data_IF_733257357334
#
_entry.id   IF_733257357334
#
_cell.length_a   1.000
_cell.length_b   1.000
_cell.length_c   1.000
_cell.angle_alpha   90.00
_cell.angle_beta   90.00
_cell.angle_gamma   90.00
#
_symmetry.space_group_name_H-M   'P 1'
#
loop_
_entity.id
_entity.type
_entity.pdbx_description
1 polymer ?
#
# COMPACT_ATOMS: atom_id res chain seq x y z
N UNK A 1 8.22 6.68 -3.27
CA UNK A 1 7.83 5.78 -2.65
C UNK A 1 7.08 4.34 -3.66
N UNK A 2 6.33 4.05 -4.09
CA UNK A 2 5.46 3.55 -4.96
C UNK A 2 6.52 2.33 -5.93
N UNK A 3 7.54 2.94 -6.29
CA UNK A 3 8.41 2.37 -7.13
C UNK A 3 9.36 1.11 -6.30
N UNK A 4 9.68 1.63 -4.80
CA UNK A 4 10.35 0.90 -4.11
C UNK A 4 9.55 0.08 -3.50
N UNK A 5 8.52 0.14 -3.38
CA UNK A 5 7.52 -1.10 -2.80
C UNK A 5 7.40 -2.24 -4.02
N UNK A 6 6.91 -1.57 -5.33
CA UNK A 6 6.67 -2.38 -6.04
C UNK A 6 7.97 -3.46 -6.08
N UNK A 7 8.92 -2.94 -6.71
CA UNK A 7 10.47 -3.61 -6.59
C UNK A 7 10.77 -4.44 -5.51
N UNK A 8 10.56 -4.26 -4.44
CA UNK A 8 10.69 -4.68 -2.84
C UNK A 8 9.64 -5.97 -3.14
N UNK A 9 8.78 -5.60 -3.55
CA UNK A 9 7.65 -6.89 -3.74
C UNK A 9 7.80 -7.49 -4.46
N UNK A 10 8.02 -7.18 -6.29
CA UNK A 10 8.58 -7.88 -7.03
C UNK A 10 9.56 -9.10 -7.02
N UNK A 11 10.58 -7.80 -6.42
CA UNK A 11 11.71 -8.86 -6.26
C UNK A 11 12.18 -9.88 -5.38
N UNK A 12 11.38 -9.35 -4.55
CA UNK A 12 11.55 -10.36 -3.14
C UNK A 12 10.45 -11.60 -3.29
N UNK A 13 9.49 -11.66 -3.94
CA UNK A 13 8.61 -12.60 -3.85
C UNK A 13 8.70 -13.52 -5.28
N UNK A 14 9.50 -12.91 -6.49
CA UNK A 14 9.67 -13.87 -7.86
C UNK A 14 10.76 -13.83 -7.95
N UNK A 15 11.62 -13.41 -7.34
CA UNK A 15 13.48 -13.91 -7.70
C UNK A 15 14.36 -14.29 -6.73
N UNK A 16 13.68 -14.77 -5.71
CA UNK A 16 14.14 -15.34 -4.46
C UNK A 16 13.90 -16.84 -4.36
N UNK A 17 14.36 -17.46 -3.13
CA UNK A 17 14.44 -18.79 -3.46
C UNK A 17 13.41 -19.03 -2.11
N UNK A 18 12.52 -20.03 -1.99
CA UNK A 18 11.85 -20.59 -0.56
C UNK A 18 12.36 -20.32 0.74
N UNK A 19 11.62 -19.37 1.62
CA UNK A 19 12.29 -19.05 2.51
C UNK A 19 11.85 -20.05 3.64
N UNK A 20 9.91 -20.39 3.49
CA UNK A 20 9.22 -21.05 4.49
C UNK A 20 8.60 -22.18 3.37
N UNK A 21 8.61 -23.55 4.29
CA UNK A 21 7.66 -24.63 3.72
C UNK A 21 6.56 -24.52 3.28
N UNK A 22 5.69 -23.21 3.31
CA UNK A 22 4.91 -22.91 3.04
C UNK A 22 4.78 -22.45 1.43
N UNK A 23 6.14 -21.86 1.26
CA UNK A 23 6.24 -21.04 -0.19
C UNK A 23 6.97 -22.21 -0.90
N UNK A 24 7.46 -23.03 -0.40
CA UNK A 24 7.68 -24.40 -0.89
C UNK A 24 7.25 -25.25 -1.36
N UNK A 25 5.97 -25.44 -1.09
CA UNK A 25 4.76 -26.37 -1.36
C UNK A 25 3.71 -25.40 -2.50
N UNK A 26 3.54 -24.10 -2.26
CA UNK A 26 2.71 -23.35 -3.43
C UNK A 26 2.61 -23.53 -4.25
N UNK A 27 1.48 -23.40 -5.11
CA UNK A 27 1.07 -23.76 -6.24
C UNK A 27 0.66 -22.71 -6.97
N UNK A 28 0.55 -23.43 -8.34
CA UNK A 28 0.18 -21.50 -9.20
C UNK A 28 -1.46 -21.86 -9.35
N UNK A 29 -1.44 -20.35 -9.54
CA UNK A 29 -2.86 -19.82 -9.13
C UNK A 29 -3.69 -20.54 -10.62
N UNK A 30 -5.08 -20.96 -9.70
CA UNK A 30 -6.34 -21.88 -10.94
C UNK A 30 -6.26 -21.03 -12.04
N UNK A 31 -6.76 -21.05 -13.14
CA UNK A 31 -7.30 -20.61 -14.52
C UNK A 31 -8.31 -19.38 -14.07
N UNK A 32 -9.48 -19.45 -13.41
CA UNK A 32 -10.24 -18.65 -12.95
C UNK A 32 -9.54 -17.57 -12.72
N UNK A 33 -8.19 -17.67 -11.33
CA UNK A 33 -7.55 -16.23 -11.15
C UNK A 33 -6.95 -15.96 -12.05
N UNK A 34 -6.38 -16.82 -12.91
CA UNK A 34 -5.19 -16.00 -13.81
C UNK A 34 -6.33 -15.15 -14.80
N UNK A 35 -7.21 -15.77 -15.40
CA UNK A 35 -8.37 -14.82 -15.92
C UNK A 35 -8.91 -13.59 -16.02
N UNK A 36 -9.40 -13.50 -14.44
CA UNK A 36 -9.18 -12.37 -13.70
C UNK A 36 -7.66 -10.85 -13.71
N UNK A 37 -6.83 -11.85 -13.22
CA UNK A 37 -5.66 -10.75 -13.18
C UNK A 37 -5.52 -10.73 -14.90
N UNK A 38 -5.94 -11.72 -15.76
CA UNK A 38 -4.84 -10.98 -17.27
C UNK A 38 -6.33 -9.84 -17.62
N UNK A 39 -7.75 -9.90 -16.72
CA UNK A 39 -8.51 -9.30 -17.37
C UNK A 39 -8.07 -7.62 -16.74
N UNK A 40 -7.60 -7.45 -15.89
CA UNK A 40 -7.48 -6.40 -15.15
C UNK A 40 -5.61 -6.14 -15.90
N UNK A 41 -5.01 -6.81 -15.99
CA UNK A 41 -3.87 -6.56 -16.72
C UNK A 41 -3.98 -5.88 -18.48
N UNK A 42 -4.86 -6.28 -19.36
CA UNK A 42 -5.19 -6.23 -20.09
C UNK A 42 -5.87 -4.80 -20.37
N UNK A 43 -6.80 -4.29 -19.23
CA UNK A 43 -7.22 -3.17 -18.67
C UNK A 43 -6.65 -1.92 -18.73
N UNK A 44 -5.38 -2.21 -17.75
CA UNK A 44 -4.50 -1.34 -17.40
C UNK A 44 -3.63 -0.91 -18.34
N UNK A 45 -3.23 -2.09 -19.49
CA UNK A 45 -2.46 -2.07 -20.52
C UNK A 45 -2.50 -1.38 -21.72
N UNK A 46 -3.99 -1.39 -22.07
CA UNK A 46 -4.52 -0.70 -22.89
C UNK A 46 -4.97 0.72 -22.47
N UNK A 47 -4.98 0.81 -21.12
CA UNK A 47 -5.70 2.29 -20.97
C UNK A 47 -4.32 2.98 -21.01
N UNK A 48 -2.92 2.28 -20.47
CA UNK A 48 -1.97 2.75 -20.38
C UNK A 48 -1.66 2.99 -21.91
N UNK A 49 -1.19 2.55 -22.81
CA UNK A 49 -1.03 2.21 -24.16
C UNK A 49 -1.69 3.47 -25.13
N UNK A 50 -2.91 2.89 -24.87
CA UNK A 50 -3.94 3.73 -25.86
C UNK A 50 -4.85 4.47 -24.99
N UNK A 51 -4.44 6.09 -24.51
CA UNK A 51 -5.06 6.14 -23.62
C UNK A 51 -6.37 7.13 -24.24
N UNK A 52 -6.49 7.37 -25.33
CA UNK A 52 -7.16 7.65 -26.42
C UNK A 52 -8.57 7.38 -26.03
N UNK A 53 -8.75 6.12 -26.12
CA UNK A 53 -9.83 5.07 -25.66
C UNK A 53 -10.60 5.49 -24.50
N UNK A 54 -9.79 5.55 -23.42
CA UNK A 54 -10.79 6.29 -22.41
C UNK A 54 -11.47 7.63 -22.52
N UNK A 55 -10.36 8.57 -23.58
CA UNK A 55 -10.59 10.11 -23.42
C UNK A 55 -11.27 10.16 -24.35
N UNK A 56 -12.40 9.39 -25.16
CA UNK A 56 -12.89 9.15 -26.65
C UNK A 56 -14.60 9.36 -25.96
N UNK A 57 -15.35 8.44 -24.69
CA UNK A 57 -16.76 8.61 -24.66
C UNK A 57 -16.55 9.97 -23.37
N UNK A 58 -15.41 10.62 -22.97
CA UNK A 58 -15.41 11.68 -22.10
C UNK A 58 -15.63 12.99 -23.49
N UNK A 59 -15.03 12.76 -24.59
CA UNK A 59 -15.26 13.58 -25.15
C UNK A 59 -16.61 14.22 -25.52
N UNK A 60 -17.63 12.75 -25.61
CA UNK A 60 -18.62 12.68 -26.12
C UNK A 60 -19.37 13.46 -25.25
N UNK A 61 -19.03 13.36 -23.68
CA UNK A 61 -20.13 14.33 -22.90
C UNK A 61 -19.91 15.41 -22.42
N UNK A 62 -18.57 15.52 -22.44
CA UNK A 62 -18.28 17.38 -22.16
C UNK A 62 -18.92 18.13 -22.53
N UNK A 63 -19.37 18.39 -24.13
CA UNK A 63 -20.03 19.42 -24.72
C UNK A 63 -21.56 19.54 -24.22
N UNK A 64 -22.00 18.66 -23.57
CA UNK A 64 -23.40 19.09 -23.05
C UNK A 64 -23.30 18.79 -21.50
N UNK A 65 -22.02 19.37 -20.69
CA UNK A 65 -21.70 19.91 -19.57
C UNK A 65 -20.97 21.28 -19.91
N UNK A 66 -20.37 21.15 -20.50
CA UNK A 66 -19.77 22.80 -20.21
C UNK A 66 -19.17 23.02 -21.57
N UNK A 67 -19.03 24.17 -22.13
CA UNK A 67 -18.71 24.53 -23.63
C UNK A 67 -17.36 25.04 -23.53
N UNK A 68 -17.01 25.23 -22.34
CA UNK A 68 -15.55 25.87 -21.96
C UNK A 68 -14.58 24.63 -22.01
N UNK A 69 -15.26 23.80 -21.00
CA UNK A 69 -14.30 22.74 -21.07
C UNK A 69 -14.51 22.12 -22.39
N UNK A 70 -15.46 21.90 -23.02
CA UNK A 70 -15.22 21.24 -24.33
C UNK A 70 -14.12 22.40 -25.54
N UNK A 71 -13.55 23.41 -24.95
CA UNK A 71 -12.79 23.94 -26.24
C UNK A 71 -11.46 23.71 -25.45
N UNK A 72 -11.14 23.70 -23.94
CA UNK A 72 -9.85 22.57 -23.67
C UNK A 72 -9.18 21.42 -23.91
N UNK A 73 -10.75 20.68 -24.44
CA UNK A 73 -10.22 19.27 -24.73
C UNK A 73 -9.07 18.56 -25.55
N UNK A 74 -9.09 19.34 -26.57
CA UNK A 74 -8.30 18.75 -27.79
C UNK A 74 -6.66 19.32 -27.33
N UNK A 75 -6.23 20.43 -25.99
CA UNK A 75 -5.03 20.34 -25.74
C UNK A 75 -5.06 19.46 -24.44
N UNK A 76 -5.62 19.21 -23.66
CA UNK A 76 -5.84 18.25 -22.93
C UNK A 76 -5.57 16.80 -23.33
N UNK A 77 -5.57 16.61 -24.69
CA UNK A 77 -5.28 14.92 -25.34
C UNK A 77 -3.76 15.18 -25.80
N UNK A 78 -2.83 16.26 -25.27
CA UNK A 78 -1.47 16.10 -25.78
C UNK A 78 -0.95 15.36 -24.67
N UNK A 79 -0.66 15.42 -23.66
CA UNK A 79 -0.29 14.93 -22.64
C UNK A 79 -0.22 13.60 -22.99
N UNK A 80 -1.79 12.85 -23.16
CA UNK A 80 -1.70 11.54 -22.61
C UNK A 80 -1.08 10.62 -23.86
N UNK A 81 -1.27 11.34 -24.96
CA UNK A 81 -0.89 10.54 -25.99
C UNK A 81 0.77 11.00 -26.17
N UNK A 82 1.49 11.67 -25.55
CA UNK A 82 2.80 10.95 -25.59
C UNK A 82 3.12 10.28 -24.49
N UNK A 83 2.24 9.84 -23.20
CA UNK A 83 2.32 8.87 -22.50
C UNK A 83 2.14 7.36 -23.53
N UNK A 84 1.24 7.58 -24.06
CA UNK A 84 0.59 6.36 -24.76
C UNK A 84 2.09 5.76 -25.79
N UNK A 85 2.88 6.93 -26.64
CA UNK A 85 3.72 6.98 -27.27
C UNK A 85 4.65 6.48 -26.47
N UNK A 86 5.05 7.11 -25.55
CA UNK A 86 6.58 6.95 -24.65
C UNK A 86 6.16 5.20 -23.98
N UNK A 87 5.17 4.97 -23.56
CA UNK A 87 4.61 3.53 -23.61
C UNK A 87 5.21 2.51 -24.18
N UNK A 88 4.30 2.55 -25.73
CA UNK A 88 4.48 1.94 -26.34
C UNK A 88 6.14 1.58 -27.17
N UNK A 89 6.77 3.40 -26.94
CA UNK A 89 8.27 2.68 -27.30
C UNK A 89 9.06 1.87 -25.97
N UNK A 90 8.42 1.88 -24.95
CA UNK A 90 8.77 1.60 -23.63
C UNK A 90 9.03 -0.48 -24.06
N UNK A 91 7.60 -0.48 -24.36
CA UNK A 91 7.67 -2.11 -24.54
C UNK A 91 7.99 -2.36 -25.45
N UNK A 92 8.32 -1.51 -26.78
CA UNK A 92 8.91 -2.14 -27.81
C UNK A 92 10.07 -2.48 -27.53
N UNK A 93 11.30 -1.73 -26.86
CA UNK A 93 12.09 -1.42 -26.36
C UNK A 93 12.34 -2.91 -25.58
N UNK A 94 11.26 -3.45 -24.66
CA UNK A 94 11.34 -4.31 -23.63
C UNK A 94 11.22 -5.54 -24.53
N UNK A 95 10.68 -5.78 -25.17
CA UNK A 95 10.24 -7.09 -26.57
C UNK A 95 11.75 -7.33 -27.14
N UNK A 96 12.15 -5.70 -27.72
CA UNK A 96 13.65 -6.48 -28.41
C UNK A 96 14.60 -6.64 -27.56
N UNK A 97 14.86 -5.93 -26.18
CA UNK A 97 15.93 -6.51 -25.29
C UNK A 97 15.76 -8.10 -24.65
N UNK A 98 14.11 -8.53 -24.35
CA UNK A 98 13.91 -9.49 -24.75
C UNK A 98 14.65 -10.83 -25.32
N UNK A 99 13.98 -10.31 -27.30
CA UNK A 99 14.21 -11.25 -28.28
C UNK A 99 15.88 -11.10 -28.67
N UNK A 100 16.59 -9.88 -27.97
CA UNK A 100 17.95 -9.86 -27.86
C UNK A 100 18.85 -11.24 -26.90
N UNK A 101 18.20 -10.94 -25.53
CA UNK A 101 18.53 -11.77 -24.99
C UNK A 101 18.51 -13.67 -25.25
N UNK A 102 17.01 -13.43 -25.52
CA UNK A 102 17.23 -15.07 -25.46
C UNK A 102 17.89 -15.86 -26.76
N UNK A 103 18.26 -15.03 -27.77
CA UNK A 103 19.21 -14.97 -29.22
C UNK A 103 20.51 -15.33 -28.34
N UNK A 104 20.71 -14.01 -27.54
CA UNK A 104 22.15 -14.48 -26.78
C UNK A 104 22.26 -15.79 -25.99
N UNK A 105 21.41 -16.36 -25.18
CA UNK A 105 21.12 -17.12 -24.12
C UNK A 105 20.99 -18.83 -25.00
N UNK A 106 20.68 -18.75 -26.56
CA UNK A 106 19.58 -19.65 -26.89
C UNK A 106 20.68 -20.88 -27.14
N UNK A 107 22.42 -20.43 -26.82
CA UNK A 107 23.15 -21.46 -27.08
C UNK A 107 23.65 -22.12 -25.37
N UNK A 108 22.96 -21.41 -24.33
CA UNK A 108 23.58 -21.33 -22.92
C UNK A 108 22.45 -22.67 -22.28
N UNK A 109 23.23 -23.47 -21.92
CA UNK A 109 22.40 -24.09 -21.20
C UNK A 109 21.84 -23.70 -20.22
N UNK A 110 20.85 -22.99 -19.54
CA UNK A 110 20.44 -22.92 -18.09
C UNK A 110 20.93 -23.30 -16.89
N UNK A 111 22.02 -22.94 -15.89
CA UNK A 111 22.60 -23.75 -15.04
C UNK A 111 21.75 -23.48 -13.55
N UNK A 112 20.91 -24.35 -13.10
CA UNK A 112 20.12 -23.73 -11.65
C UNK A 112 21.50 -23.95 -10.53
N UNK A 113 21.94 -22.84 -10.26
CA UNK A 113 22.96 -22.64 -8.74
C UNK A 113 22.44 -22.10 -7.83
N UNK A 114 22.60 -22.24 -6.87
CA UNK A 114 22.37 -21.33 -5.57
C UNK A 114 22.77 -19.94 -5.49
N UNK A 115 21.86 -18.85 -5.52
CA UNK A 115 21.86 -17.66 -6.06
C UNK A 115 23.14 -17.01 -5.41
N UNK A 116 23.09 -17.14 -3.88
CA UNK A 116 24.43 -16.83 -3.06
C UNK A 116 25.80 -17.61 -2.24
N UNK A 117 25.80 -18.45 -3.25
CA UNK A 117 26.70 -19.92 -3.44
C UNK A 117 28.49 -19.03 -2.79
N UNK A 118 28.43 -18.38 -3.75
CA UNK A 118 29.74 -17.20 -3.57
C UNK A 118 31.19 -18.49 -3.21
N UNK A 119 30.89 -19.83 -3.60
CA UNK A 119 31.99 -20.54 -3.39
C UNK A 119 31.44 -21.00 -1.76
N UNK A 120 30.68 -20.94 -1.28
CA UNK A 120 30.05 -21.58 0.26
C UNK A 120 29.68 -22.70 -0.09
N UNK A 121 29.84 -24.03 0.89
CA UNK A 121 29.13 -25.43 0.33
C UNK A 121 28.09 -25.56 0.90
N UNK A 122 27.28 -24.63 1.49
CA UNK A 122 26.07 -24.78 2.14
C UNK A 122 25.24 -23.51 2.41
N UNK A 123 24.92 -23.27 0.94
CA UNK A 123 23.69 -22.24 1.11
C UNK A 123 22.55 -22.36 1.51
N UNK A 124 22.14 -21.19 2.24
CA UNK A 124 20.44 -21.18 2.39
C UNK A 124 19.65 -20.15 2.37
N UNK A 125 18.49 -20.27 1.87
CA UNK A 125 17.58 -18.97 1.73
C UNK A 125 17.03 -18.08 2.34
N UNK A 126 17.80 -18.01 3.48
CA UNK A 126 18.22 -17.22 4.78
C UNK A 126 19.01 -16.13 4.57
N UNK A 127 20.21 -16.58 3.46
CA UNK A 127 21.01 -15.57 3.15
C UNK A 127 20.89 -14.72 1.91
N UNK A 128 19.83 -14.99 1.25
CA UNK A 128 19.32 -13.94 0.57
C UNK A 128 19.13 -12.41 0.95
N UNK A 129 18.84 -11.46 0.29
CA UNK A 129 18.16 -9.96 0.71
C UNK A 129 16.88 -10.52 1.81
N UNK A 130 16.43 -9.97 2.45
CA UNK A 130 15.45 -9.73 2.83
C UNK A 130 14.46 -8.37 2.71
N UNK A 131 13.11 -8.73 2.78
CA UNK A 131 12.25 -6.81 2.39
C UNK A 131 12.55 -5.84 2.63
N UNK A 132 12.81 -6.67 4.64
CA UNK A 132 13.07 -5.61 5.21
C UNK A 132 14.96 -4.91 4.58
N UNK A 133 15.67 -5.33 4.17
CA UNK A 133 17.04 -5.73 4.28
C UNK A 133 17.10 -4.03 2.96
N UNK A 134 16.33 -4.30 2.13
CA UNK A 134 16.00 -4.17 0.86
C UNK A 134 15.50 -2.70 0.59
N UNK A 135 14.66 -2.50 1.94
CA UNK A 135 13.69 -1.14 1.77
C UNK A 135 14.51 -0.52 2.96
N UNK A 136 15.96 -0.74 3.37
CA UNK A 136 16.39 -0.18 4.78
C UNK A 136 16.99 1.09 4.44
N UNK A 137 17.29 0.92 3.35
CA UNK A 137 18.57 2.57 2.79
C UNK A 137 17.22 3.50 2.74
N UNK A 138 15.92 3.19 2.14
CA UNK A 138 15.32 3.84 1.52
C UNK A 138 14.78 4.39 2.95
N UNK A 139 13.95 3.84 3.89
CA UNK A 139 13.53 3.81 5.05
C UNK A 139 14.22 4.88 5.89
N UNK A 140 15.95 4.73 5.53
CA UNK A 140 16.93 6.03 6.57
C UNK A 140 17.07 6.97 5.73
N UNK A 141 17.40 7.08 4.69
CA UNK A 141 17.79 7.84 3.75
C UNK A 141 16.50 9.12 3.09
N UNK A 142 15.51 8.79 2.86
CA UNK A 142 14.70 8.75 2.64
C UNK A 142 13.11 9.36 3.25
N UNK A 143 13.08 8.74 3.98
CA UNK A 143 11.77 8.93 5.23
C UNK A 143 12.28 9.48 6.37
N UNK A 144 11.35 10.62 6.64
CA UNK A 144 11.41 11.49 7.83
C UNK A 144 11.67 10.67 9.31
N UNK A 145 12.67 10.91 10.03
CA UNK A 145 12.67 10.04 11.31
C UNK A 145 11.35 9.58 12.12
N UNK A 146 10.48 10.80 11.78
CA UNK A 146 9.14 9.88 12.81
C UNK A 146 8.27 9.10 12.12
N UNK A 147 8.56 8.58 10.77
CA UNK A 147 8.43 7.26 10.02
C UNK A 147 9.19 5.97 9.81
N UNK A 148 10.31 6.05 10.49
CA UNK A 148 11.60 5.35 10.40
C UNK A 148 11.45 3.98 11.42
N UNK A 149 11.12 2.80 11.12
CA UNK A 149 10.88 1.65 12.04
C UNK A 149 11.58 1.97 13.48
N UNK A 150 11.40 1.12 13.90
CA UNK A 150 12.41 0.96 15.43
C UNK A 150 12.50 -0.03 15.14
N UNK A 151 13.75 -0.44 15.31
CA UNK A 151 14.59 -1.44 15.37
C UNK A 151 14.74 -2.20 16.70
N UNK A 152 14.25 -3.58 17.10
CA UNK A 152 14.57 -4.21 18.30
C UNK A 152 15.41 -5.51 18.02
N UNK A 153 16.77 -5.26 19.35
CA UNK A 153 17.10 -6.87 18.53
C UNK A 153 18.31 -6.75 18.25
N UNK A 154 19.09 -7.72 16.72
CA UNK A 154 19.99 -7.62 16.29
C UNK A 154 21.40 -7.33 16.14
N UNK A 155 21.65 -7.52 17.54
CA UNK A 155 23.18 -7.37 17.70
C UNK A 155 24.23 -8.01 18.88
N UNK A 156 24.43 -9.51 17.72
CA UNK A 156 25.64 -9.69 18.63
C UNK A 156 26.90 -10.03 17.48
N UNK A 157 27.81 -8.34 18.00
CA UNK A 157 29.29 -8.48 17.07
C UNK A 157 29.94 -9.49 17.37
N UNK A 158 30.05 -10.62 17.25
CA UNK A 158 31.04 -11.45 18.15
C UNK A 158 31.63 -12.37 17.00
N UNK A 159 33.08 -13.13 17.14
CA UNK A 159 33.35 -14.05 15.79
C UNK A 159 32.37 -15.46 15.80
N UNK A 160 31.38 -15.69 16.62
CA UNK A 160 30.48 -16.95 16.21
C UNK A 160 29.31 -16.65 17.32
N UNK A 161 28.59 -15.38 17.13
CA UNK A 161 27.39 -14.97 17.52
C UNK A 161 26.07 -16.17 17.50
N UNK A 162 25.04 -16.64 18.49
CA UNK A 162 24.02 -17.49 18.45
C UNK A 162 22.97 -16.85 17.47
N UNK A 163 22.39 -17.54 17.52
CA UNK A 163 20.81 -17.14 16.38
C UNK A 163 20.45 -15.66 17.16
N UNK A 164 20.37 -14.50 16.35
CA UNK A 164 19.73 -13.29 16.69
C UNK A 164 18.46 -12.92 16.09
N UNK A 165 17.21 -12.91 16.57
CA UNK A 165 16.31 -11.91 15.54
C UNK A 165 16.49 -10.44 15.73
N UNK A 166 16.39 -9.67 14.66
CA UNK A 166 15.98 -8.61 14.33
C UNK A 166 14.22 -8.04 14.47
N UNK A 167 13.62 -7.92 15.04
CA UNK A 167 12.19 -7.08 15.29
C UNK A 167 12.32 -5.86 14.73
N UNK A 168 11.43 -5.09 13.69
CA UNK A 168 11.42 -4.16 13.00
C UNK A 168 9.84 -4.05 13.16
N UNK A 169 8.96 -2.72 13.70
CA UNK A 169 8.23 -2.11 14.14
C UNK A 169 7.84 -0.83 13.63
N UNK A 170 6.57 -0.25 12.84
CA UNK A 170 6.96 0.27 12.57
C UNK A 170 5.53 0.94 12.46
N UNK A 171 5.88 2.11 13.28
CA UNK A 171 4.88 3.24 14.41
C UNK A 171 4.10 4.52 13.18
N UNK A 172 2.50 4.23 13.09
CA UNK A 172 1.98 5.03 12.68
C UNK A 172 1.72 6.16 13.56
N UNK A 173 2.28 7.35 12.59
CA UNK A 173 2.44 9.08 13.39
C UNK A 173 0.88 9.28 13.74
N UNK A 174 0.57 8.69 12.88
CA UNK A 174 -1.25 9.56 12.79
C UNK A 174 -2.00 8.62 13.67
N UNK A 175 -2.10 7.36 13.30
CA UNK A 175 -2.47 6.47 14.76
C UNK A 175 -2.34 7.00 16.04
N UNK A 176 -0.82 7.08 16.70
CA UNK A 176 -0.48 7.22 17.42
C UNK A 176 -0.07 8.81 18.71
N UNK A 177 -0.34 9.63 17.06
CA UNK A 177 -0.40 10.83 18.13
C UNK A 177 -1.61 11.48 17.67
N UNK A 178 -2.57 10.96 17.04
CA UNK A 178 -3.78 11.63 16.71
C UNK A 178 -4.83 10.78 16.78
N UNK A 179 -4.85 9.31 16.26
CA UNK A 179 -6.33 8.56 16.91
C UNK A 179 -6.65 8.10 18.12
N UNK A 180 -5.21 7.27 18.59
CA UNK A 180 -4.88 6.86 20.50
C UNK A 180 -5.42 8.03 21.00
N UNK A 181 -5.23 9.45 20.89
CA UNK A 181 -5.26 10.09 22.14
C UNK A 181 -6.99 10.38 22.04
N UNK A 182 -7.33 10.96 20.54
CA UNK A 182 -8.90 11.19 20.63
C UNK A 182 -9.30 10.21 20.94
N UNK A 183 -9.49 8.90 20.36
CA UNK A 183 -10.31 7.26 20.71
C UNK A 183 -10.33 7.12 22.36
N UNK A 184 -8.92 7.53 23.12
CA UNK A 184 -9.13 7.29 24.55
C UNK A 184 -9.63 8.15 25.11
N UNK A 185 -9.65 9.67 24.88
CA UNK A 185 -10.58 10.65 25.46
C UNK A 185 -12.15 10.23 25.31
N UNK A 186 -12.49 9.97 23.90
CA UNK A 186 -13.76 9.96 23.79
C UNK A 186 -14.03 8.89 24.70
N UNK A 187 -13.52 7.54 24.74
CA UNK A 187 -13.60 6.22 25.75
C UNK A 187 -13.88 6.51 26.89
N UNK A 188 -13.19 7.70 27.59
CA UNK A 188 -13.22 7.76 29.04
C UNK A 188 -14.34 9.21 29.35
N UNK A 189 -14.86 10.35 27.87
CA UNK A 189 -15.78 11.12 28.40
C UNK A 189 -17.05 10.04 28.17
N UNK A 190 -17.42 9.23 27.10
CA UNK A 190 -17.92 7.55 27.15
C UNK A 190 -18.56 7.30 28.22
N UNK A 191 -16.98 6.89 28.74
CA UNK A 191 -17.25 6.02 30.01
C UNK A 191 -18.12 6.84 31.61
N UNK A 192 -17.91 8.24 31.56
CA UNK A 192 -18.31 9.05 32.73
C UNK A 192 -19.62 9.13 32.46
N UNK A 193 -20.04 9.37 31.16
CA UNK A 193 -21.38 9.75 30.69
C UNK A 193 -22.21 8.23 31.53
N UNK A 194 -21.58 7.02 31.24
CA UNK A 194 -22.27 5.25 31.57
C UNK A 194 -22.19 5.65 33.30
N UNK A 195 -21.25 6.49 33.55
CA UNK A 195 -21.30 6.76 35.12
C UNK A 195 -22.29 7.67 35.45
N UNK A 196 -22.87 8.45 35.00
CA UNK A 196 -24.15 9.03 34.82
C UNK A 196 -25.37 8.43 35.17
N UNK A 197 -25.47 6.96 34.47
CA UNK A 197 -26.42 5.84 33.93
C UNK A 197 -26.34 5.43 34.92
N UNK A 198 -25.81 5.41 36.19
CA UNK A 198 -25.56 4.43 37.35
C UNK A 198 -26.44 4.19 38.10
N UNK A 199 -27.57 3.50 37.38
CA UNK A 199 -28.61 2.55 37.94
C UNK A 199 -29.37 3.46 39.15
N UNK A 200 -29.11 4.98 39.57
CA UNK A 200 -29.55 5.67 40.83
C UNK A 200 -31.07 6.18 40.49
N UNK A 201 -32.42 6.09 40.38
CA UNK A 201 -33.24 5.90 40.40
C UNK A 201 -33.63 7.82 40.53
N UNK A 202 -32.93 8.40 41.79
CA UNK A 202 -33.29 9.95 41.90
C UNK A 202 -32.33 10.87 41.14
N UNK A 203 -31.35 10.29 40.71
CA UNK A 203 -30.59 10.87 39.43
C UNK A 203 -31.43 11.27 38.48
N UNK A 204 -32.10 10.10 38.19
CA UNK A 204 -33.13 10.42 36.81
C UNK A 204 -34.27 11.11 36.83
N UNK A 205 -35.27 11.29 38.31
CA UNK A 205 -35.76 12.07 38.48
C UNK A 205 -35.31 13.56 38.49
N UNK A 206 -34.52 13.52 39.27
CA UNK A 206 -33.72 14.88 39.40
C UNK A 206 -33.65 15.31 37.47
N UNK A 207 -32.83 14.83 37.10
CA UNK A 207 -32.43 15.36 35.69
C UNK A 207 -33.75 15.52 34.93
N UNK A 208 -35.04 14.73 34.66
CA UNK A 208 -36.10 14.95 34.33
C UNK A 208 -36.79 15.97 35.15
N UNK A 209 -37.03 16.58 35.46
CA UNK A 209 -37.06 17.74 36.44
C UNK A 209 -36.30 19.32 36.30
N UNK A 210 -35.74 18.62 36.33
CA UNK A 210 -34.12 20.13 35.72
C UNK A 210 -34.44 20.13 34.22
N UNK A 211 -34.61 19.31 33.35
CA UNK A 211 -34.75 19.26 31.72
C UNK A 211 -36.05 20.14 31.49
N UNK A 212 -36.83 19.72 32.52
CA UNK A 212 -38.58 19.93 32.35
C UNK A 212 -39.01 21.45 32.47
N UNK A 213 -37.51 21.89 33.55
CA UNK A 213 -38.12 23.28 34.05
C UNK A 213 -36.73 24.31 33.07
N UNK A 214 -36.09 23.67 32.77
CA UNK A 214 -35.36 24.59 31.57
C UNK A 214 -35.88 24.72 30.57
N UNK A 215 -36.62 23.47 29.71
CA UNK A 215 -37.64 23.90 28.39
C UNK A 215 -38.49 24.95 29.07
N UNK A 216 -39.30 24.65 30.05
CA UNK A 216 -40.55 25.17 30.62
C UNK A 216 -40.25 27.07 30.40
N UNK A 217 -38.73 27.18 31.30
CA UNK A 217 -38.13 28.60 31.22
C UNK A 217 -37.61 28.78 29.61
N UNK A 218 -37.26 28.17 29.14
CA UNK A 218 -36.91 28.69 27.26
C UNK A 218 -37.97 29.15 26.74
N UNK A 219 -39.31 28.10 27.06
CA UNK A 219 -40.27 28.27 26.53
C UNK A 219 -41.07 29.55 26.69
N UNK A 220 -41.05 30.01 28.04
CA UNK A 220 -42.14 31.29 28.63
C UNK A 220 -41.10 32.27 28.23
N UNK A 221 -39.75 32.51 28.09
CA UNK A 221 -38.81 33.31 27.50
C UNK A 221 -39.13 33.74 25.90
N UNK A 222 -39.76 32.90 24.95
CA UNK A 222 -39.79 32.85 23.52
C UNK A 222 -41.03 33.41 23.60
N UNK A 223 -42.24 32.79 24.63
CA UNK A 223 -43.75 33.51 24.55
C UNK A 223 -44.13 34.53 24.70
N UNK A 224 -43.08 35.24 25.29
CA UNK A 224 -43.14 37.10 26.26
C UNK A 224 -42.51 37.62 24.87
#
# INVERSE_FOLDING_TARGET
MAIIVFTRLIGIALCGEPRTAAASTAHEAGLRMQASMGLLFLLCFTGGLAPVLLLTPIALVVPGLDPLLAAALPAAYAAPMWIGRTGALLVALLLLLIFISRRLTAHNTPATAPTWGCGFSFPTPRMAYSAEGYADLAATSLMPESLQPSATGGRAVTFFPGPALLGLATADPFLKQLCEPLFTKFAVSCSRLRRLQSGNLYLYILYIFVTTGLLLVWTALRSG
#
